data_IF_902715214465
#
_entry.id   IF_902715214465
#
_cell.length_a   1.000
_cell.length_b   1.000
_cell.length_c   1.000
_cell.angle_alpha   90.00
_cell.angle_beta   90.00
_cell.angle_gamma   90.00
#
_symmetry.space_group_name_H-M   'P 1'
#
loop_
_entity.id
_entity.type
_entity.pdbx_description
1 polymer ?
#
# COMPACT_ATOMS: atom_id res chain seq x y z
N UNK A 1 -9.21 -8.68 5.64
CA UNK A 1 -7.93 -7.73 5.32
C UNK A 1 -7.02 -8.84 5.24
N UNK A 2 -7.01 -9.97 4.17
CA UNK A 2 -6.86 -11.49 3.84
C UNK A 2 -5.09 -11.07 3.01
N UNK A 3 -4.39 -10.86 3.95
CA UNK A 3 -3.40 -10.30 4.16
C UNK A 3 -1.62 -11.74 4.31
N UNK A 4 -2.43 -12.57 4.64
CA UNK A 4 -1.35 -13.67 4.77
C UNK A 4 -1.18 -14.74 3.74
N UNK A 5 -1.09 -14.55 2.43
CA UNK A 5 -0.79 -14.57 0.97
C UNK A 5 -0.10 -13.76 0.47
N UNK A 6 0.70 -12.98 0.44
CA UNK A 6 1.59 -12.35 -1.00
C UNK A 6 2.33 -13.82 -1.02
N UNK A 7 2.10 -14.79 -1.50
CA UNK A 7 2.41 -16.07 -1.58
C UNK A 7 3.53 -15.40 -2.77
N UNK A 8 4.77 -15.44 -2.37
CA UNK A 8 5.98 -14.60 -3.52
C UNK A 8 5.92 -16.27 -4.32
N UNK A 9 4.87 -16.55 -4.84
CA UNK A 9 4.53 -17.12 -6.50
C UNK A 9 5.58 -16.94 -7.42
N UNK A 10 5.86 -17.49 -8.21
CA UNK A 10 7.73 -17.24 -9.03
C UNK A 10 6.48 -16.56 -10.41
N UNK A 11 6.85 -15.11 -9.81
CA UNK A 11 6.10 -14.03 -10.75
C UNK A 11 7.23 -12.94 -10.85
N UNK A 12 7.28 -12.59 -11.98
CA UNK A 12 7.81 -11.70 -12.69
C UNK A 12 8.02 -10.32 -11.95
N UNK A 13 9.23 -9.61 -12.16
CA UNK A 13 8.40 -8.57 -11.19
C UNK A 13 7.63 -7.68 -12.00
N UNK A 14 6.48 -7.25 -10.97
CA UNK A 14 5.85 -6.28 -11.43
C UNK A 14 5.76 -5.19 -10.85
N UNK A 15 5.77 -3.64 -11.33
CA UNK A 15 6.25 -2.63 -10.96
C UNK A 15 4.63 -2.22 -10.22
N UNK A 16 3.65 -2.51 -10.13
CA UNK A 16 2.12 -2.31 -9.60
C UNK A 16 2.19 -2.38 -8.45
N UNK A 17 3.01 -4.02 -8.53
CA UNK A 17 2.57 -5.09 -7.35
C UNK A 17 3.80 -4.24 -6.20
N UNK A 18 4.98 -3.51 -6.35
CA UNK A 18 6.15 -3.43 -6.18
C UNK A 18 5.22 -1.78 -5.50
N UNK A 19 4.61 -1.33 -6.17
CA UNK A 19 3.84 0.12 -5.29
C UNK A 19 3.03 0.10 -4.64
N UNK A 20 2.13 -1.29 -4.69
CA UNK A 20 1.16 -1.86 -4.38
C UNK A 20 1.47 -1.91 -2.27
N UNK A 21 3.10 -2.97 -2.60
CA UNK A 21 3.80 -3.18 -1.14
C UNK A 21 4.34 -1.98 -0.73
N UNK A 22 4.60 -1.11 -1.45
CA UNK A 22 5.38 0.09 -1.07
C UNK A 22 4.39 0.85 -0.09
N UNK A 23 3.00 1.27 -0.57
CA UNK A 23 1.73 2.00 -0.16
C UNK A 23 1.59 1.35 0.95
N UNK A 24 1.63 0.12 1.25
CA UNK A 24 0.88 -0.72 2.30
C UNK A 24 1.90 -0.35 3.22
N UNK A 25 3.53 -1.29 2.94
CA UNK A 25 4.00 -0.41 3.95
C UNK A 25 4.66 0.61 4.85
N UNK A 26 4.30 2.07 3.66
CA UNK A 26 4.05 3.55 4.53
C UNK A 26 3.22 3.67 5.08
N UNK A 27 1.75 2.93 4.95
CA UNK A 27 0.78 2.70 5.75
C UNK A 27 1.25 2.01 7.27
N UNK A 28 1.67 0.84 7.64
CA UNK A 28 1.73 -0.01 7.75
C UNK A 28 2.70 0.28 9.14
N UNK A 29 3.40 1.00 8.35
CA UNK A 29 4.82 1.63 9.78
C UNK A 29 4.30 3.47 9.99
N UNK A 30 3.49 3.86 9.43
CA UNK A 30 3.18 5.31 9.80
C UNK A 30 4.21 6.25 9.25
N UNK A 31 5.12 5.52 7.98
CA UNK A 31 6.00 6.53 7.02
C UNK A 31 5.88 7.63 6.90
N UNK A 32 7.18 8.91 7.14
CA UNK A 32 6.84 9.80 5.79
C UNK A 32 6.43 9.36 4.39
N UNK A 33 5.35 9.85 3.65
CA UNK A 33 5.84 10.03 2.45
C UNK A 33 6.90 10.49 1.42
N UNK A 34 8.03 10.76 2.50
CA UNK A 34 9.34 11.33 2.19
C UNK A 34 10.48 10.04 2.09
N UNK A 35 9.72 8.87 2.54
CA UNK A 35 10.17 7.24 2.48
C UNK A 35 10.84 7.29 1.33
N UNK A 36 10.07 7.24 0.37
CA UNK A 36 10.67 7.08 -1.03
C UNK A 36 11.66 7.73 -1.37
N UNK A 37 12.02 8.68 -0.80
CA UNK A 37 13.36 9.38 -1.27
C UNK A 37 14.49 9.15 -0.54
N UNK A 38 14.61 8.18 0.14
CA UNK A 38 15.73 7.87 1.13
C UNK A 38 16.35 6.89 0.76
N UNK A 39 17.89 7.79 0.13
CA UNK A 39 18.65 6.87 -0.17
C UNK A 39 19.19 5.52 -0.01
N UNK A 40 19.03 4.83 0.82
CA UNK A 40 19.40 3.99 1.60
C UNK A 40 18.17 2.97 0.97
N UNK A 41 16.87 3.06 1.15
CA UNK A 41 16.28 2.07 0.46
C UNK A 41 15.73 2.26 -1.03
N UNK A 42 16.61 3.39 -1.45
CA UNK A 42 16.71 3.65 -3.66
C UNK A 42 17.62 2.22 -3.54
N UNK A 43 18.13 2.20 -2.89
CA UNK A 43 19.83 1.92 -3.20
C UNK A 43 19.45 0.49 -2.87
N UNK A 44 18.80 0.21 -1.64
CA UNK A 44 17.90 -1.11 -1.86
C UNK A 44 17.29 -1.78 -2.28
N UNK A 45 16.04 -1.19 -3.34
CA UNK A 45 15.22 -1.39 -4.23
C UNK A 45 15.82 -1.47 -5.48
N UNK A 46 16.91 -0.80 -5.93
CA UNK A 46 17.60 -0.93 -7.26
C UNK A 46 18.67 -1.73 -7.12
N UNK A 47 19.26 -2.77 -6.27
CA UNK A 47 20.34 -3.93 -5.83
C UNK A 47 19.30 -5.07 -6.16
N UNK A 48 18.01 -4.97 -5.82
CA UNK A 48 16.92 -5.77 -5.73
C UNK A 48 16.34 -6.35 -7.29
N UNK A 49 16.25 -4.95 -8.08
CA UNK A 49 15.73 -4.95 -9.00
C UNK A 49 16.41 -3.56 -9.94
N UNK A 50 16.94 -4.15 -10.77
CA UNK A 50 17.94 -2.79 -11.32
C UNK A 50 16.80 -1.58 -12.16
N UNK A 51 15.64 -2.63 -12.76
CA UNK A 51 14.77 -1.74 -13.45
C UNK A 51 13.32 -1.22 -12.92
N UNK A 52 13.42 -1.23 -11.76
CA UNK A 52 12.50 -0.69 -10.67
C UNK A 52 12.23 0.59 -10.62
N UNK A 53 11.41 1.26 -10.88
CA UNK A 53 10.95 2.64 -10.95
C UNK A 53 10.58 2.98 -9.66
N UNK A 54 11.38 4.24 -8.85
CA UNK A 54 10.52 4.36 -7.34
C UNK A 54 9.95 5.53 -7.49
N UNK A 55 8.96 5.99 -7.85
CA UNK A 55 7.32 6.27 -7.80
C UNK A 55 7.35 7.93 -6.86
N UNK A 56 7.35 9.15 -7.40
CA UNK A 56 7.07 10.08 -6.67
C UNK A 56 6.38 10.35 -5.37
N UNK A 57 6.72 11.48 -4.31
CA UNK A 57 5.99 11.38 -3.08
C UNK A 57 4.25 12.10 -3.85
N UNK A 58 4.07 12.41 -4.85
CA UNK A 58 2.93 12.75 -5.66
C UNK A 58 2.12 11.47 -5.74
N UNK A 59 2.55 10.29 -6.76
CA UNK A 59 2.24 9.17 -6.96
C UNK A 59 1.79 8.50 -5.65
N UNK A 60 2.52 8.42 -4.51
CA UNK A 60 1.95 7.44 -3.34
C UNK A 60 1.01 8.19 -2.41
N UNK A 61 0.81 9.47 -2.84
CA UNK A 61 -0.31 10.27 -1.71
C UNK A 61 -0.97 10.10 -2.95
N UNK A 62 -1.52 9.55 -4.39
CA UNK A 62 -2.66 9.48 -5.33
C UNK A 62 -2.96 7.80 -4.64
N UNK A 63 -1.55 6.94 -4.66
CA UNK A 63 -2.08 5.74 -4.28
C UNK A 63 -3.22 5.60 -2.67
N UNK A 64 -2.34 6.38 -2.14
CA UNK A 64 -2.60 6.38 -0.76
C UNK A 64 -4.26 6.37 -0.79
N UNK A 65 -4.47 7.78 -1.01
CA UNK A 65 -5.96 8.16 -1.24
C UNK A 65 -7.23 7.33 -2.23
N UNK A 66 -6.57 6.51 -3.35
CA UNK A 66 -7.01 4.94 -3.89
C UNK A 66 -7.38 3.62 -2.63
N UNK A 67 -6.10 3.86 -1.82
CA UNK A 67 -6.62 2.87 -0.96
C UNK A 67 -7.57 3.06 -0.41
N UNK A 68 -7.35 4.27 0.49
CA UNK A 68 -8.14 4.86 1.87
C UNK A 68 -9.79 4.59 1.12
N UNK A 69 -9.76 5.39 -0.28
CA UNK A 69 -11.03 5.41 -0.31
C UNK A 69 -11.46 3.88 -1.20
N UNK A 70 -10.91 2.63 -0.93
CA UNK A 70 -11.28 1.91 -1.25
C UNK A 70 -11.76 0.98 0.63
N UNK A 71 -10.61 1.13 1.47
CA UNK A 71 -10.86 0.23 2.69
C UNK A 71 -12.30 1.54 3.07
N UNK A 72 -12.38 3.22 3.02
CA UNK A 72 -13.68 3.27 3.65
C UNK A 72 -14.56 2.85 2.93
N UNK A 73 -14.61 2.13 1.74
CA UNK A 73 -16.07 1.58 1.13
C UNK A 73 -16.55 0.48 1.93
N UNK A 74 -15.62 -0.14 1.51
CA UNK A 74 -15.31 -1.69 2.58
C UNK A 74 -16.08 -1.46 4.13
N UNK A 75 -15.41 -0.49 4.60
CA UNK A 75 -15.98 -0.23 5.64
C UNK A 75 -17.60 -0.08 6.22
N UNK A 76 -17.93 1.17 5.02
CA UNK A 76 -19.55 1.39 4.88
C UNK A 76 -20.21 0.10 4.64
N UNK A 77 -19.79 -0.87 3.49
CA UNK A 77 -20.31 -1.66 3.58
C UNK A 77 -20.62 -2.79 4.39
N UNK A 78 -19.63 -3.11 5.21
CA UNK A 78 -19.42 -3.97 6.27
C UNK A 78 -20.71 -3.11 7.73
N UNK A 79 -20.80 -2.04 7.13
CA UNK A 79 -21.47 -1.40 8.57
C UNK A 79 -22.83 -1.57 7.83
N UNK A 80 -23.65 -0.82 6.56
CA UNK A 80 -24.89 -1.89 6.30
C UNK A 80 -25.39 -2.75 6.10
N UNK A 81 -24.47 -4.00 5.58
CA UNK A 81 -24.42 -5.38 6.31
C UNK A 81 -24.94 -5.91 7.74
N UNK A 82 -24.13 -4.81 8.41
CA UNK A 82 -24.76 -4.54 10.17
C UNK A 82 -26.06 -4.80 10.34
N UNK A 83 -26.54 -5.94 11.33
CA UNK A 83 -28.38 -5.71 11.80
C UNK A 83 -29.02 -5.26 12.43
N UNK A 84 -27.79 -4.99 13.61
CA UNK A 84 -27.97 -3.81 14.53
C UNK A 84 -27.72 -1.86 14.35
N UNK A 85 -27.93 -1.22 15.14
CA UNK A 85 -27.48 -0.03 15.22
C UNK A 85 -25.97 -0.24 16.14
N UNK A 86 -25.27 0.45 15.14
CA UNK A 86 -24.31 0.54 16.00
C UNK A 86 -23.61 2.08 15.99
N UNK A 87 -23.16 2.66 17.38
CA UNK A 87 -22.48 3.83 17.80
C UNK A 87 -21.02 3.63 17.93
N UNK A 88 -20.50 4.38 17.73
CA UNK A 88 -18.87 4.69 17.51
C UNK A 88 -18.72 5.71 18.40
N UNK A 89 -17.73 5.84 19.31
CA UNK A 89 -17.45 7.00 20.38
C UNK A 89 -16.03 7.54 19.95
#
# INVERSE_FOLDING_TARGET
MQWSQILLKSSTFSQSTFREMLVAAIVMHELPLSFVYYKGFRDLFKYLQPDVNIISRNTVKSDLLKMYKREKEKVKEMLMESPRRLCLT
#
